data_IF_737475640126
#
_entry.id   IF_737475640126
#
_cell.length_a   1.000
_cell.length_b   1.000
_cell.length_c   1.000
_cell.angle_alpha   90.00
_cell.angle_beta   90.00
_cell.angle_gamma   90.00
#
_symmetry.space_group_name_H-M   'P 1'
#
loop_
_entity.id
_entity.type
_entity.pdbx_description
1 polymer ?
#
# COMPACT_ATOMS: atom_id res chain seq x y z
N UNK A 1 -9.40 11.06 14.19
CA UNK A 1 -7.72 11.58 15.05
C UNK A 1 -7.30 11.36 16.04
N UNK A 2 -7.48 10.51 16.60
CA UNK A 2 -6.88 9.45 18.05
C UNK A 2 -5.54 8.57 17.07
N UNK A 3 -5.95 7.85 15.80
CA UNK A 3 -5.12 6.90 15.34
C UNK A 3 -3.66 7.64 15.38
N UNK A 4 -2.67 8.97 15.78
CA UNK A 4 -2.21 9.37 16.27
C UNK A 4 -1.32 8.77 17.14
N UNK A 5 -2.42 8.37 18.01
CA UNK A 5 -1.66 8.00 19.36
C UNK A 5 -1.26 6.63 19.42
N UNK A 6 -2.23 6.05 18.86
CA UNK A 6 -2.59 4.42 18.72
C UNK A 6 -1.12 4.07 18.04
N UNK A 7 -0.34 4.99 17.15
CA UNK A 7 1.00 4.64 16.36
C UNK A 7 2.06 3.87 16.80
N UNK A 8 1.83 4.21 18.38
CA UNK A 8 2.82 4.32 19.26
C UNK A 8 2.91 2.85 19.87
N UNK A 9 1.92 2.21 20.16
CA UNK A 9 2.27 1.10 20.23
C UNK A 9 2.72 0.00 19.45
N UNK A 10 2.47 -0.18 18.15
CA UNK A 10 3.15 -1.34 16.93
C UNK A 10 4.46 -0.56 17.43
N UNK A 11 5.04 0.37 17.27
CA UNK A 11 6.57 0.72 17.43
C UNK A 11 7.26 0.46 18.73
N UNK A 12 6.60 0.66 19.98
CA UNK A 12 7.10 -0.21 20.98
C UNK A 12 6.90 -1.80 20.76
N UNK A 13 6.23 -2.03 20.16
CA UNK A 13 6.32 -3.79 20.17
C UNK A 13 7.51 -4.12 18.87
N UNK A 14 7.70 -3.21 17.76
CA UNK A 14 8.73 -3.48 16.89
C UNK A 14 10.11 -3.68 17.77
N UNK A 15 10.18 -2.52 18.72
CA UNK A 15 11.50 -2.74 19.41
C UNK A 15 11.60 -3.56 20.73
N UNK A 16 10.67 -4.07 20.97
CA UNK A 16 11.01 -5.83 21.75
C UNK A 16 11.29 -6.57 21.08
N UNK A 17 10.41 -6.69 20.09
CA UNK A 17 10.52 -8.08 19.20
C UNK A 17 11.73 -8.10 18.32
N UNK A 18 11.89 -7.35 18.13
CA UNK A 18 13.62 -6.82 16.93
C UNK A 18 12.72 -6.77 15.26
N UNK A 19 13.56 -6.64 14.47
CA UNK A 19 12.72 -5.80 13.10
C UNK A 19 12.19 -6.96 12.63
N UNK A 20 13.51 -7.85 12.18
CA UNK A 20 12.56 -8.78 11.37
C UNK A 20 11.57 -9.37 11.67
N UNK A 21 11.35 -9.91 12.66
CA UNK A 21 10.05 -10.49 13.28
C UNK A 21 8.42 -10.02 13.55
N UNK A 22 9.01 -8.10 13.91
CA UNK A 22 7.72 -7.52 13.60
C UNK A 22 7.00 -6.75 12.17
N UNK A 23 8.68 -6.95 11.10
CA UNK A 23 8.21 -7.36 9.30
C UNK A 23 7.13 -7.98 9.06
N UNK A 24 7.29 -9.77 9.73
CA UNK A 24 6.74 -10.33 9.36
C UNK A 24 5.05 -10.70 10.39
N UNK A 25 5.03 -10.29 11.44
CA UNK A 25 3.93 -9.97 12.14
C UNK A 25 3.11 -9.12 11.60
N UNK A 26 3.59 -8.04 11.00
CA UNK A 26 2.95 -6.89 10.42
C UNK A 26 2.15 -7.24 8.84
N UNK A 27 2.88 -7.67 7.99
CA UNK A 27 2.72 -8.64 6.92
C UNK A 27 1.49 -9.06 7.11
N UNK A 28 1.82 -10.41 7.81
CA UNK A 28 0.71 -11.32 7.87
C UNK A 28 -0.87 -10.67 8.44
N UNK A 29 -0.46 -10.03 9.88
CA UNK A 29 -1.51 -9.54 10.64
C UNK A 29 -2.44 -8.22 9.68
N UNK A 30 -1.51 -7.66 8.67
CA UNK A 30 -2.40 -7.11 7.24
C UNK A 30 -2.91 -7.52 6.36
N UNK A 31 -2.34 -9.19 6.06
CA UNK A 31 -2.84 -9.74 5.18
C UNK A 31 -3.88 -10.69 5.51
N UNK A 32 -4.04 -10.84 7.00
CA UNK A 32 -5.43 -11.48 7.53
C UNK A 32 -6.61 -10.52 7.72
N UNK A 33 -6.30 -8.80 7.76
CA UNK A 33 -6.88 -7.61 7.43
C UNK A 33 -8.10 -7.87 6.57
N UNK A 34 -6.82 -7.73 5.17
CA UNK A 34 -7.13 -7.42 4.03
C UNK A 34 -8.29 -8.79 3.58
N UNK A 35 -7.55 -10.13 3.90
CA UNK A 35 -8.61 -11.18 3.55
C UNK A 35 -9.94 -11.04 4.18
N UNK A 36 -9.96 -10.38 5.36
CA UNK A 36 -10.98 -10.27 6.56
C UNK A 36 -11.95 -9.20 5.16
N UNK A 37 -11.38 -7.95 5.34
CA UNK A 37 -12.39 -7.46 4.05
C UNK A 37 -12.91 -7.72 3.41
N UNK A 38 -11.87 -8.97 2.72
CA UNK A 38 -12.40 -9.28 0.87
C UNK A 38 -13.60 -10.32 1.57
N UNK A 39 -13.06 -10.95 2.37
CA UNK A 39 -14.27 -12.00 2.84
C UNK A 39 -15.67 -11.80 3.21
N UNK A 40 -16.18 -9.91 3.99
CA UNK A 40 -16.76 -9.31 4.14
C UNK A 40 -17.42 -8.67 3.31
N UNK A 41 -16.85 -8.00 2.26
CA UNK A 41 -17.18 -7.70 1.00
C UNK A 41 -17.90 -8.20 0.00
N UNK A 42 -17.11 -9.44 0.11
CA UNK A 42 -17.80 -10.69 -1.09
C UNK A 42 -19.13 -11.50 0.15
N UNK A 43 -19.52 -10.72 1.02
CA UNK A 43 -20.76 -11.32 2.11
C UNK A 43 -20.42 -13.13 2.59
N UNK A 44 -19.65 -13.59 2.13
CA UNK A 44 -19.29 -14.57 2.72
C UNK A 44 -19.55 -15.37 3.99
N UNK A 45 -19.30 -14.09 5.05
CA UNK A 45 -19.68 -13.73 6.31
C UNK A 45 -20.79 -12.95 6.22
N UNK A 46 -22.10 -13.57 6.58
CA UNK A 46 -23.21 -12.85 6.74
C UNK A 46 -23.06 -11.77 8.27
N UNK A 47 -23.02 -10.76 7.75
CA UNK A 47 -23.20 -9.97 9.23
C UNK A 47 -24.15 -8.50 8.92
N UNK A 48 -25.05 -8.53 10.15
CA UNK A 48 -25.98 -7.64 10.16
C UNK A 48 -25.73 -6.42 9.60
N UNK A 49 -26.84 -5.49 8.98
CA UNK A 49 -26.51 -4.34 8.09
C UNK A 49 -25.88 -3.18 9.30
N UNK A 50 -26.65 -3.17 10.64
CA UNK A 50 -26.07 -2.09 11.24
C UNK A 50 -25.02 -2.44 11.78
N UNK A 51 -23.78 -3.41 11.44
CA UNK A 51 -22.55 -4.08 12.35
C UNK A 51 -21.75 -4.06 10.95
N UNK A 52 -22.00 -3.90 9.89
CA UNK A 52 -21.21 -4.05 8.46
C UNK A 52 -19.89 -2.59 8.67
N UNK A 53 -20.50 -1.37 9.32
CA UNK A 53 -19.53 -0.13 9.29
C UNK A 53 -19.08 -0.18 10.34
N UNK A 54 -18.95 -1.10 11.75
CA UNK A 54 -18.25 -1.11 12.77
C UNK A 54 -16.95 -2.12 12.58
N UNK A 55 -17.23 -2.97 11.88
CA UNK A 55 -16.60 -4.23 11.51
C UNK A 55 -15.49 -3.92 10.52
N UNK A 56 -16.15 -3.32 9.41
CA UNK A 56 -14.75 -2.79 8.46
C UNK A 56 -14.24 -1.30 8.68
N UNK A 57 -14.74 -1.01 9.89
CA UNK A 57 -13.88 0.22 10.46
C UNK A 57 -12.61 -0.29 11.69
N UNK A 58 -12.78 -1.57 12.35
CA UNK A 58 -12.19 -1.98 13.08
C UNK A 58 -10.87 -3.09 11.95
N UNK A 59 -11.16 -3.36 10.86
CA UNK A 59 -10.58 -3.84 9.95
C UNK A 59 -9.56 -2.80 9.42
N UNK A 60 -10.06 -1.84 9.20
CA UNK A 60 -9.80 -0.60 8.67
C UNK A 60 -8.59 -0.15 9.46
N UNK A 61 -8.74 -0.12 10.72
CA UNK A 61 -7.72 0.21 12.33
C UNK A 61 -6.75 -0.91 12.31
N UNK A 62 -6.94 -2.27 11.88
CA UNK A 62 -5.94 -2.83 12.18
C UNK A 62 -5.10 -3.24 11.00
N UNK A 63 -5.49 -2.98 9.64
CA UNK A 63 -4.84 -2.73 8.45
C UNK A 63 -4.03 -1.82 8.89
N UNK A 64 -4.48 -0.43 9.21
CA UNK A 64 -3.77 0.76 9.29
C UNK A 64 -2.50 0.06 10.49
N UNK A 65 -2.57 -0.39 11.48
CA UNK A 65 -1.75 -0.65 12.80
C UNK A 65 -0.56 -1.38 12.08
N UNK A 66 -1.22 -2.70 11.06
CA UNK A 66 -0.06 -3.30 10.32
C UNK A 66 0.66 -2.79 9.59
N UNK A 67 0.30 -1.62 8.57
CA UNK A 67 1.39 -0.64 7.66
C UNK A 67 2.22 0.24 8.75
N UNK A 68 2.08 0.64 9.95
CA UNK A 68 2.99 0.97 10.95
C UNK A 68 3.80 0.19 10.92
N UNK A 69 3.02 -0.61 11.37
CA UNK A 69 4.63 -1.50 11.90
C UNK A 69 5.58 -2.32 10.69
N UNK A 70 5.07 -2.59 9.62
CA UNK A 70 5.98 -2.46 8.52
C UNK A 70 6.67 -1.51 7.63
N UNK A 71 6.13 -0.10 8.25
CA UNK A 71 6.84 0.77 7.92
C UNK A 71 7.91 1.43 8.73
N UNK A 72 7.84 1.06 9.89
CA UNK A 72 8.82 1.58 10.88
C UNK A 72 9.79 0.56 11.48
N UNK A 73 9.12 -0.97 10.44
CA UNK A 73 10.62 -2.15 10.62
C UNK A 73 11.43 -1.82 9.81
N UNK A 74 10.77 -1.21 8.46
CA UNK A 74 10.97 -1.04 7.30
C UNK A 74 12.48 0.39 7.31
N UNK A 75 12.17 1.16 8.20
CA UNK A 75 12.96 2.24 8.12
C UNK A 75 14.16 2.35 9.19
N UNK A 76 13.55 1.09 10.51
CA UNK A 76 14.42 0.71 11.72
C UNK A 76 15.91 -0.05 10.86
N UNK A 77 15.41 -1.08 10.09
CA UNK A 77 16.68 -1.61 8.81
C UNK A 77 17.26 -0.71 8.15
N UNK A 78 16.66 0.15 7.26
CA UNK A 78 17.45 0.92 6.82
C UNK A 78 18.32 1.64 7.69
N UNK A 79 18.17 2.49 8.67
CA UNK A 79 18.83 2.85 9.54
C UNK A 79 19.88 2.59 10.15
N UNK A 80 19.73 1.22 10.44
CA UNK A 80 20.57 -0.13 10.88
C UNK A 80 21.64 -0.52 9.58
N UNK A 81 21.16 -0.69 8.36
CA UNK A 81 22.10 -1.30 7.56
C UNK A 81 22.71 -0.07 6.59
N UNK A 82 22.30 1.09 6.53
CA UNK A 82 22.96 2.20 6.12
C UNK A 82 23.97 3.38 6.92
N UNK A 83 25.19 3.12 6.32
CA UNK A 83 26.22 4.45 6.61
C UNK A 83 25.87 5.52 6.73
N UNK A 84 26.95 6.56 7.71
CA UNK A 84 26.33 7.77 7.69
C UNK A 84 26.31 8.60 6.26
N UNK A 85 25.81 9.27 6.01
CA UNK A 85 25.70 10.21 4.58
C UNK A 85 24.58 9.54 3.59
N UNK A 86 24.26 8.36 3.45
CA UNK A 86 23.53 7.19 2.99
C UNK A 86 22.19 7.36 3.23
N UNK A 87 21.61 7.31 4.45
CA UNK A 87 20.18 7.32 4.75
C UNK A 87 18.93 8.01 3.88
N UNK A 88 19.26 9.12 3.37
CA UNK A 88 18.20 9.74 2.47
C UNK A 88 18.25 8.89 0.92
N UNK A 89 19.19 9.02 0.51
CA UNK A 89 18.63 8.07 -0.50
C UNK A 89 18.32 6.77 -0.31
N UNK A 90 18.49 5.84 0.51
CA UNK A 90 17.61 4.88 0.82
C UNK A 90 16.18 4.76 1.35
N UNK A 91 16.25 6.05 2.04
CA UNK A 91 14.09 6.36 2.66
C UNK A 91 13.64 6.65 0.97
N UNK A 92 14.65 7.25 0.18
CA UNK A 92 14.50 8.20 -0.77
C UNK A 92 14.33 6.53 -2.04
N UNK A 93 14.50 5.32 -1.81
CA UNK A 93 14.49 4.16 -2.89
C UNK A 93 13.18 3.16 -2.15
N UNK A 94 13.24 3.68 -0.56
CA UNK A 94 12.44 2.66 -0.31
C UNK A 94 10.96 3.53 -0.45
N UNK A 95 10.60 4.99 -0.27
CA UNK A 95 9.36 5.56 -0.97
C UNK A 95 9.30 5.68 -2.17
N UNK A 96 9.96 5.37 -3.72
CA UNK A 96 9.88 5.06 -4.56
C UNK A 96 9.48 4.15 -5.09
N UNK A 97 10.11 2.82 -4.07
CA UNK A 97 9.37 1.51 -4.44
C UNK A 97 7.95 1.38 -4.41
N UNK A 98 7.09 2.41 -2.69
CA UNK A 98 5.78 1.88 -2.60
C UNK A 98 5.32 3.19 -3.76
N UNK A 99 5.50 4.23 -4.27
CA UNK A 99 5.15 4.69 -5.20
C UNK A 99 4.73 4.24 -6.75
N UNK A 100 5.75 3.18 -6.88
CA UNK A 100 5.57 2.20 -8.09
C UNK A 100 4.78 0.68 -7.81
N UNK A 101 4.36 0.47 -6.61
CA UNK A 101 3.50 -0.42 -6.05
C UNK A 101 1.83 0.82 -6.08
N UNK A 102 1.80 1.55 -5.36
CA UNK A 102 0.69 2.12 -6.25
C UNK A 102 -0.06 2.38 -7.28
N UNK A 103 1.15 2.64 -8.31
CA UNK A 103 1.05 2.53 -9.90
C UNK A 103 0.02 1.65 -10.16
N UNK A 104 1.18 0.57 -10.11
CA UNK A 104 0.75 -1.16 -10.48
C UNK A 104 -0.72 -1.28 -10.55
N UNK A 105 -0.63 -0.96 -9.11
CA UNK A 105 -2.55 -1.34 -8.77
C UNK A 105 -3.64 -0.70 -9.22
N UNK A 106 -2.69 0.75 -9.66
CA UNK A 106 -3.57 1.40 -10.36
C UNK A 106 -3.98 0.84 -11.74
N UNK A 107 -3.02 0.80 -12.39
CA UNK A 107 -2.88 -0.10 -13.50
C UNK A 107 -4.03 -1.10 -13.84
N UNK A 108 -3.80 -2.65 -12.87
CA UNK A 108 -4.25 -3.79 -12.55
C UNK A 108 -6.02 -3.30 -12.24
N UNK A 109 -6.17 -2.34 -11.23
CA UNK A 109 -7.74 -1.89 -11.14
C UNK A 109 -8.37 -1.55 -12.35
N UNK A 110 -8.14 -0.52 -13.71
CA UNK A 110 -8.02 -0.18 -14.64
C UNK A 110 -8.54 -1.08 -15.52
N UNK A 111 -7.74 -2.24 -15.38
CA UNK A 111 -7.55 -3.38 -16.31
C UNK A 111 -8.94 -4.84 -15.67
N UNK A 112 -8.91 -4.72 -14.22
CA UNK A 112 -10.38 -4.91 -13.96
C UNK A 112 -11.39 -4.56 -13.77
N UNK A 113 -11.35 -3.21 -14.27
CA UNK A 113 -12.82 -2.39 -14.53
C UNK A 113 -12.77 -2.48 -16.24
N UNK A 114 -11.73 -2.25 -16.71
CA UNK A 114 -11.62 -2.49 -18.40
C UNK A 114 -12.31 -3.70 -19.04
N UNK A 115 -12.41 -5.07 -18.10
CA UNK A 115 -12.63 -6.31 -18.47
C UNK A 115 -13.83 -7.00 -18.48
N UNK A 116 -14.58 -5.71 -18.85
CA UNK A 116 -16.13 -6.33 -18.54
C UNK A 116 -16.84 -5.75 -20.10
N UNK A 117 -16.15 -4.90 -21.31
CA UNK A 117 -16.93 -4.94 -22.13
C UNK A 117 -15.53 -4.61 -22.80
N UNK A 118 -15.07 -5.48 -24.10
CA UNK A 118 -14.54 -5.79 -24.93
C UNK A 118 -14.25 -4.16 -25.57
N UNK A 119 -13.82 -3.22 -26.11
CA UNK A 119 -13.62 -2.37 -26.93
C UNK A 119 -14.49 -2.05 -28.17
N UNK A 120 -15.04 -1.23 -28.86
CA UNK A 120 -15.48 -1.63 -29.62
C UNK A 120 -14.45 -1.85 -30.77
N UNK A 121 -14.43 -2.88 -31.70
CA UNK A 121 -13.25 -2.84 -32.61
C UNK A 121 -13.75 -2.11 -33.90
N UNK A 122 -13.10 -1.13 -33.75
CA UNK A 122 -13.72 0.42 -34.51
C UNK A 122 -12.75 1.42 -34.03
N UNK A 123 -11.28 1.89 -34.68
CA UNK A 123 -10.92 2.50 -34.42
C UNK A 123 -9.55 2.67 -34.60
N UNK A 124 -8.48 2.53 -35.97
CA UNK A 124 -7.83 3.02 -36.71
C UNK A 124 -7.58 4.19 -36.53
N UNK A 125 -6.43 5.10 -35.72
CA UNK A 125 -6.20 5.99 -35.59
C UNK A 125 -4.61 6.64 -35.29
N UNK A 126 -4.02 6.76 -36.19
CA UNK A 126 -2.92 7.73 -36.36
C UNK A 126 -1.95 7.81 -35.83
N UNK A 127 -0.59 7.28 -36.46
CA UNK A 127 0.86 7.86 -35.73
C UNK A 127 1.06 9.46 -35.56
N UNK A 128 1.37 10.02 -34.57
CA UNK A 128 1.98 11.16 -34.84
C UNK A 128 3.40 11.64 -34.04
N UNK A 129 4.49 11.06 -34.80
CA UNK A 129 5.97 12.06 -34.94
C UNK A 129 5.83 13.10 -34.89
N UNK A 130 6.07 13.75 -33.98
CA UNK A 130 5.70 14.78 -34.17
C UNK A 130 7.17 15.65 -33.27
N UNK A 131 8.56 15.71 -34.21
CA UNK A 131 9.54 16.20 -34.18
C UNK A 131 9.51 17.62 -33.96
N UNK A 132 9.52 18.40 -33.19
CA UNK A 132 10.03 20.12 -33.01
C UNK A 132 11.28 20.37 -32.47
N UNK A 133 12.09 20.75 -33.35
CA UNK A 133 13.42 21.26 -32.93
C UNK A 133 12.90 22.76 -32.82
N UNK A 134 13.54 23.31 -31.95
CA UNK A 134 13.41 24.98 -31.77
C UNK A 134 14.46 25.69 -30.66
N UNK A 135 15.72 25.69 -31.60
CA UNK A 135 16.73 26.90 -30.95
C UNK A 135 15.98 27.59 -29.69
N UNK A 136 16.74 28.09 -29.23
CA UNK A 136 16.29 29.52 -28.31
C UNK A 136 17.67 29.97 -27.75
N UNK A 137 18.05 31.28 -28.48
CA UNK A 137 19.81 31.76 -28.37
C UNK A 137 20.21 32.11 -26.77
#
# INVERSE_FOLDING_TARGET
FCSGLVSWAPCMAADKFGPRRSLAAGGITGAIALLGFWAVARQYIPVSRGLVVPVLSMLGVGSFMSSALVTGSVFKLIVASTGPGTKGSAVGAAKGYVGLGAGAYACLFEALRGGGVPPPSGGEGGGGSGSNGGDVS
#
